data_IF_644993968221
#
_entry.id   IF_644993968221
#
_cell.length_a   1.000
_cell.length_b   1.000
_cell.length_c   1.000
_cell.angle_alpha   90.00
_cell.angle_beta   90.00
_cell.angle_gamma   90.00
#
_symmetry.space_group_name_H-M   'P 1'
#
loop_
_entity.id
_entity.type
_entity.pdbx_description
1 polymer ?
#
# COMPACT_ATOMS: atom_id res chain seq x y z
N UNK A 1 -3.32 -3.78 20.62
CA UNK A 1 -2.74 -2.64 19.41
C UNK A 1 -1.01 -3.02 19.78
N UNK A 2 -0.66 -3.07 18.31
CA UNK A 2 0.75 -3.01 17.66
C UNK A 2 1.48 -1.72 18.06
N UNK A 3 2.77 -1.67 18.20
CA UNK A 3 3.43 -0.22 19.03
C UNK A 3 4.32 -0.33 17.69
N UNK A 4 4.15 -1.21 16.52
CA UNK A 4 5.70 -1.12 15.23
C UNK A 4 4.56 -0.84 14.29
N UNK A 5 5.20 -0.76 13.07
CA UNK A 5 5.15 -0.77 12.03
C UNK A 5 5.50 -1.48 10.64
N UNK A 6 5.35 -2.40 10.30
CA UNK A 6 5.57 -3.49 9.87
C UNK A 6 5.14 -3.91 8.22
N UNK A 7 4.78 -3.27 7.33
CA UNK A 7 3.97 -3.38 6.35
C UNK A 7 4.72 -4.47 5.18
N UNK A 8 3.48 -5.15 5.27
CA UNK A 8 3.48 -5.94 4.50
C UNK A 8 3.28 -5.86 3.17
N UNK A 9 3.71 -6.49 1.64
CA UNK A 9 3.50 -6.00 0.52
C UNK A 9 3.47 -7.39 -0.74
N UNK A 10 2.67 -7.16 -1.61
CA UNK A 10 2.45 -8.46 -2.19
C UNK A 10 3.19 -8.71 -3.09
N UNK A 11 4.25 -9.58 -3.36
CA UNK A 11 5.11 -9.71 -4.55
C UNK A 11 4.74 -10.78 -5.93
N UNK A 12 4.67 -10.83 -6.68
CA UNK A 12 4.37 -12.09 -7.78
C UNK A 12 5.28 -12.00 -7.78
N UNK A 13 5.81 -13.90 -8.06
CA UNK A 13 6.73 -14.79 -8.38
C UNK A 13 6.59 -15.97 -9.20
N UNK A 14 7.55 -16.24 -9.95
CA UNK A 14 7.42 -17.58 -10.55
C UNK A 14 7.33 -18.32 -9.91
N UNK A 15 6.92 -18.55 -8.29
CA UNK A 15 6.55 -19.73 -7.19
C UNK A 15 5.03 -19.41 -6.98
N UNK A 16 4.81 -17.93 -7.13
CA UNK A 16 3.09 -17.95 -6.52
C UNK A 16 3.25 -16.21 -5.70
N UNK A 17 2.46 -16.14 -5.27
CA UNK A 17 2.73 -15.11 -4.79
C UNK A 17 2.89 -15.05 -3.73
N UNK A 18 3.58 -13.90 -3.22
CA UNK A 18 4.64 -13.74 -1.82
C UNK A 18 4.18 -12.42 -1.03
N UNK A 19 3.99 -12.38 0.74
CA UNK A 19 3.81 -10.83 1.11
C UNK A 19 4.56 -11.06 2.15
N UNK A 20 5.95 -10.88 1.94
CA UNK A 20 6.99 -10.35 2.79
C UNK A 20 6.78 -9.18 3.26
N UNK A 21 7.70 -8.83 4.09
CA UNK A 21 7.04 -7.18 6.00
C UNK A 21 8.49 -6.54 5.65
N UNK A 22 8.54 -5.42 5.19
CA UNK A 22 9.52 -4.32 5.64
C UNK A 22 9.26 -3.62 7.04
N UNK A 23 9.79 -4.06 7.83
CA UNK A 23 10.20 -3.59 9.57
C UNK A 23 10.17 -2.35 9.65
N UNK A 24 9.89 -1.68 10.56
CA UNK A 24 9.55 -0.18 11.65
C UNK A 24 9.69 0.86 10.67
N UNK A 25 9.01 0.83 9.12
CA UNK A 25 8.59 1.72 7.89
C UNK A 25 8.90 2.94 8.58
N UNK A 26 8.18 3.41 9.67
CA UNK A 26 8.02 4.57 10.43
C UNK A 26 9.77 5.02 10.68
N UNK A 27 10.75 4.31 10.65
CA UNK A 27 11.77 4.92 10.98
C UNK A 27 13.02 5.03 9.87
N UNK A 28 12.14 4.94 8.55
CA UNK A 28 12.66 5.13 7.52
C UNK A 28 12.75 5.80 6.30
N UNK A 29 13.32 6.39 6.27
CA UNK A 29 13.32 6.96 4.75
C UNK A 29 13.21 6.68 3.55
N UNK A 30 12.45 7.86 2.46
CA UNK A 30 12.22 7.45 1.10
C UNK A 30 13.14 6.28 0.22
N UNK A 31 14.10 6.66 0.83
CA UNK A 31 15.51 5.98 -0.37
C UNK A 31 15.14 5.00 1.03
N UNK A 32 15.51 4.51 1.77
CA UNK A 32 15.48 3.25 2.76
C UNK A 32 14.61 2.29 1.87
N UNK A 33 13.09 2.62 2.53
CA UNK A 33 12.15 1.71 1.86
C UNK A 33 12.15 1.60 0.28
N UNK A 34 12.65 2.34 -0.62
CA UNK A 34 12.52 1.58 -1.92
C UNK A 34 13.88 0.66 -1.96
N UNK A 35 15.50 0.80 -1.41
CA UNK A 35 16.24 -0.24 -1.45
C UNK A 35 15.67 -1.64 -0.97
N UNK A 36 14.99 -1.43 0.23
CA UNK A 36 14.91 -2.51 1.36
C UNK A 36 13.22 -3.26 0.16
N UNK A 37 12.12 -2.45 -0.68
CA UNK A 37 11.64 -3.29 -1.51
C UNK A 37 12.45 -3.67 -2.25
N UNK A 38 12.91 -3.14 -2.92
CA UNK A 38 14.26 -3.91 -3.98
C UNK A 38 14.55 -5.26 -3.66
N UNK A 39 15.47 -5.27 -2.19
CA UNK A 39 16.39 -5.88 -1.31
C UNK A 39 15.32 -7.40 -1.46
N UNK A 40 14.30 -7.28 -1.11
CA UNK A 40 13.30 -7.86 -0.74
C UNK A 40 12.33 -9.03 -1.51
N UNK A 41 12.00 -8.09 -2.62
CA UNK A 41 11.63 -8.41 -4.05
C UNK A 41 11.93 -9.26 -4.67
N UNK A 42 13.94 -8.97 -4.49
CA UNK A 42 14.89 -10.17 -5.00
C UNK A 42 14.15 -11.35 -4.82
N UNK A 43 14.57 -10.92 -3.26
CA UNK A 43 15.19 -12.55 -2.04
C UNK A 43 14.23 -12.85 -2.83
N UNK A 44 12.81 -12.68 -2.35
CA UNK A 44 10.92 -14.18 -3.04
C UNK A 44 11.43 -13.84 -4.36
N UNK A 45 11.48 -13.34 -5.19
CA UNK A 45 11.71 -14.08 -6.85
C UNK A 45 12.75 -14.86 -6.83
N UNK A 46 14.28 -15.40 -5.86
CA UNK A 46 15.19 -16.13 -5.83
C UNK A 46 15.13 -17.10 -4.68
N UNK A 47 13.94 -17.34 -4.03
CA UNK A 47 13.69 -18.24 -2.99
C UNK A 47 14.59 -18.08 -2.11
N UNK A 48 15.67 -16.72 -1.87
CA UNK A 48 16.60 -16.21 -0.63
C UNK A 48 15.96 -15.83 0.45
N UNK A 49 14.52 -15.58 0.51
CA UNK A 49 14.43 -14.45 1.66
C UNK A 49 13.77 -15.29 2.90
N UNK A 50 14.26 -14.76 4.01
CA UNK A 50 14.03 -15.59 5.49
C UNK A 50 12.77 -15.45 5.53
N UNK A 51 11.85 -16.70 6.40
CA UNK A 51 11.19 -17.18 6.38
C UNK A 51 10.53 -16.31 7.76
N UNK A 52 10.94 -15.68 8.80
CA UNK A 52 10.65 -14.34 9.55
C UNK A 52 10.25 -13.69 8.85
N UNK A 53 10.92 -13.22 7.54
CA UNK A 53 9.95 -12.25 6.88
C UNK A 53 8.56 -12.04 6.93
N UNK A 54 8.24 -13.29 6.50
CA UNK A 54 6.99 -13.28 6.33
C UNK A 54 5.82 -13.09 7.51
N UNK A 55 6.00 -13.04 9.05
CA UNK A 55 5.52 -12.87 9.85
C UNK A 55 5.47 -11.53 10.27
N UNK A 56 4.26 -10.94 11.31
CA UNK A 56 4.37 -10.16 12.14
C UNK A 56 4.43 -8.56 11.50
N UNK A 57 3.57 -8.88 10.52
CA UNK A 57 2.94 -7.44 9.24
C UNK A 57 1.82 -6.67 10.56
N UNK A 58 1.77 -5.46 10.10
CA UNK A 58 0.91 -4.87 10.67
C UNK A 58 -0.69 -4.23 10.25
N UNK A 59 -0.30 -4.30 8.64
CA UNK A 59 -0.69 -4.31 7.45
C UNK A 59 -0.05 -4.63 6.24
N UNK A 60 -0.86 -5.03 5.38
CA UNK A 60 -0.50 -5.12 4.10
C UNK A 60 -0.83 -4.20 2.67
N UNK A 61 -0.12 -4.01 1.80
CA UNK A 61 -0.06 -3.51 0.72
C UNK A 61 -0.24 -4.80 -0.43
N UNK A 62 -1.39 -4.43 -1.77
CA UNK A 62 -0.83 -4.93 -2.78
C UNK A 62 -1.41 -3.90 -3.99
N UNK A 63 -0.38 -3.79 -4.95
CA UNK A 63 -0.23 -3.26 -5.73
C UNK A 63 -0.64 -4.04 -7.29
N UNK A 64 -1.78 -3.54 -7.82
CA UNK A 64 -2.07 -3.71 -9.48
C UNK A 64 -1.27 -3.05 -9.96
N UNK A 65 -0.62 -1.89 -10.24
CA UNK A 65 -0.88 -0.65 -10.90
C UNK A 65 -0.05 -0.99 -12.07
N UNK A 66 0.63 -1.85 -12.18
CA UNK A 66 1.73 -2.64 -13.32
C UNK A 66 1.45 -3.57 -13.81
N UNK A 67 0.15 -4.39 -13.27
CA UNK A 67 -0.53 -5.51 -14.16
C UNK A 67 -1.72 -4.71 -14.89
N UNK A 68 -2.60 -3.99 -14.07
CA UNK A 68 -3.58 -3.60 -14.84
C UNK A 68 -4.68 -3.58 -13.24
N UNK A 69 -6.09 -3.23 -14.11
CA UNK A 69 -6.89 -3.07 -13.17
C UNK A 69 -7.40 -1.73 -12.24
N UNK A 70 -8.42 -1.08 -12.49
CA UNK A 70 -8.97 0.20 -11.63
C UNK A 70 -8.65 0.19 -9.86
N UNK A 71 -9.83 -0.91 -9.82
CA UNK A 71 -10.05 -1.53 -8.64
C UNK A 71 -10.32 -2.65 -8.56
N UNK A 72 -9.79 -3.12 -7.38
CA UNK A 72 -10.12 -5.13 -6.77
C UNK A 72 -10.68 -4.71 -5.33
N UNK A 73 -10.86 -5.56 -5.02
CA UNK A 73 -11.10 -6.22 -3.10
C UNK A 73 -9.66 -7.08 -2.74
N UNK A 74 -9.09 -6.41 -2.20
CA UNK A 74 -7.64 -7.63 -1.81
C UNK A 74 -8.26 -8.27 -0.50
N UNK A 75 -7.73 -9.77 -0.35
CA UNK A 75 -8.20 -10.65 0.39
C UNK A 75 -7.02 -9.92 1.61
N UNK A 76 -7.67 -9.70 3.16
CA UNK A 76 -6.80 -9.55 4.06
C UNK A 76 -5.72 -10.93 4.75
N UNK A 77 -4.75 -11.02 4.78
CA UNK A 77 -3.50 -11.65 5.18
C UNK A 77 -3.44 -12.03 6.45
N UNK A 78 -4.31 -12.69 6.95
CA UNK A 78 -4.17 -13.10 8.62
C UNK A 78 -2.84 -13.34 8.74
N UNK A 79 -2.16 -13.06 10.57
CA UNK A 79 -3.70 -12.53 11.02
C UNK A 79 -3.25 -11.04 10.95
N UNK A 80 -3.25 -10.19 10.14
CA UNK A 80 -3.11 -8.87 9.74
C UNK A 80 -4.96 -8.66 9.57
N UNK A 81 -5.36 -7.27 10.10
CA UNK A 81 -6.64 -7.14 10.23
C UNK A 81 -7.12 -5.80 8.94
N UNK A 82 -6.15 -5.49 8.37
CA UNK A 82 -6.20 -4.76 6.76
C UNK A 82 -5.62 -4.69 5.72
N UNK A 83 -5.81 -4.82 5.11
CA UNK A 83 -5.34 -4.26 3.22
C UNK A 83 -5.30 -3.56 2.53
N UNK A 84 -4.50 -2.80 1.97
CA UNK A 84 -4.61 -1.59 1.03
C UNK A 84 -4.61 -2.14 -0.28
N UNK A 85 -5.44 -1.97 -1.56
CA UNK A 85 -5.13 -2.43 -2.40
C UNK A 85 -4.96 -1.29 -3.18
N UNK A 86 -3.38 -1.38 -4.41
CA UNK A 86 -3.58 -0.15 -4.96
C UNK A 86 -4.07 -0.20 -6.58
N UNK A 87 -4.73 0.22 -7.26
CA UNK A 87 -5.25 -0.06 -8.25
C UNK A 87 -4.36 0.59 -9.82
N UNK A 88 -4.14 0.72 -11.04
CA UNK A 88 -3.77 1.36 -12.16
C UNK A 88 -4.17 2.59 -12.06
N UNK A 89 -2.97 3.45 -12.13
CA UNK A 89 -3.55 4.91 -12.08
C UNK A 89 -4.39 5.43 -13.20
N UNK A 90 -5.12 6.07 -13.76
CA UNK A 90 -6.01 6.37 -15.19
C UNK A 90 -6.65 8.07 -14.77
N UNK A 91 -6.42 8.43 -16.07
CA UNK A 91 -7.36 10.04 -16.09
C UNK A 91 -8.55 9.98 -15.95
N UNK A 92 -9.06 11.68 -15.25
CA UNK A 92 -10.56 11.85 -15.08
C UNK A 92 -10.04 13.30 -15.06
N UNK A 93 -11.47 13.84 -15.91
CA UNK A 93 -11.52 15.19 -16.33
C UNK A 93 -12.39 15.58 -15.11
N UNK A 94 -11.79 16.56 -14.27
CA UNK A 94 -12.39 17.56 -13.25
C UNK A 94 -12.60 19.13 -14.04
N UNK A 95 -14.02 19.46 -13.82
CA UNK A 95 -14.27 21.05 -13.81
C UNK A 95 -13.39 21.55 -12.67
N UNK A 96 -12.93 22.37 -12.28
CA UNK A 96 -12.24 23.10 -11.98
C UNK A 96 -12.39 25.09 -12.18
N UNK A 97 -12.47 25.58 -11.36
CA UNK A 97 -12.64 27.40 -11.19
C UNK A 97 -13.46 27.34 -12.77
N UNK A 98 -14.33 26.64 -13.62
CA UNK A 98 -14.88 26.80 -15.00
C UNK A 98 -14.15 26.24 -15.95
N UNK A 99 -13.17 25.26 -15.95
CA UNK A 99 -11.82 25.04 -16.98
C UNK A 99 -12.20 23.31 -16.35
N UNK A 100 -11.66 22.82 -17.57
CA UNK A 100 -11.78 21.25 -17.52
C UNK A 100 -10.33 20.85 -17.33
N UNK A 101 -10.10 20.75 -16.66
CA UNK A 101 -8.60 20.10 -16.57
C UNK A 101 -8.42 18.19 -16.39
N UNK A 102 -7.26 17.88 -16.57
CA UNK A 102 -7.22 16.62 -16.48
C UNK A 102 -6.56 16.19 -15.32
N UNK A 103 -6.94 15.19 -14.61
CA UNK A 103 -6.22 14.65 -13.07
C UNK A 103 -6.09 13.48 -13.30
N UNK A 104 -4.71 13.46 -13.12
CA UNK A 104 -4.23 11.38 -12.95
C UNK A 104 -5.16 10.88 -11.33
N UNK A 105 -5.73 10.29 -11.42
CA UNK A 105 -5.74 9.46 -10.45
C UNK A 105 -5.96 8.15 -10.35
N UNK A 106 -4.81 8.09 -9.05
CA UNK A 106 -4.71 6.55 -7.81
C UNK A 106 -5.98 6.00 -6.91
N UNK A 107 -6.39 4.90 -7.62
CA UNK A 107 -7.56 4.04 -7.27
C UNK A 107 -7.02 3.46 -6.11
N UNK A 108 -7.66 3.66 -4.79
CA UNK A 108 -7.08 3.41 -3.35
C UNK A 108 -8.42 1.91 -3.27
N UNK A 109 -7.86 0.74 -1.96
CA UNK A 109 -9.01 -0.12 -2.04
C UNK A 109 -9.20 -0.41 -0.44
N UNK A 110 -9.65 -0.38 0.38
CA UNK A 110 -9.38 -1.13 1.49
C UNK A 110 -9.91 -1.98 2.53
N UNK A 111 -9.46 -3.49 2.66
CA UNK A 111 -10.76 -4.68 3.31
C UNK A 111 -9.99 -4.30 4.69
N UNK A 112 -10.80 -4.60 5.50
CA UNK A 112 -10.53 -5.05 7.01
C UNK A 112 -11.64 -5.82 7.88
N UNK A 113 -11.56 -6.19 8.75
CA UNK A 113 -12.13 -7.16 9.56
C UNK A 113 -12.56 -6.60 10.02
N UNK A 114 -14.37 -6.20 10.27
CA UNK A 114 -15.74 -5.52 10.47
C UNK A 114 -15.17 -5.87 11.86
N UNK A 115 -15.13 -6.86 12.31
CA UNK A 115 -14.45 -7.26 14.14
C UNK A 115 -14.31 -6.66 14.89
N UNK A 116 -12.68 -5.96 14.07
CA UNK A 116 -11.67 -5.07 14.35
C UNK A 116 -11.75 -3.65 14.43
N UNK A 117 -11.63 -3.45 12.77
CA UNK A 117 -12.08 -2.39 12.42
C UNK A 117 -13.67 -1.69 12.03
N UNK A 118 -13.93 -0.52 12.44
CA UNK A 118 -15.48 0.06 12.26
C UNK A 118 -15.27 0.83 10.66
N UNK A 119 -17.06 1.18 10.16
CA UNK A 119 -16.81 1.38 8.91
C UNK A 119 -16.08 3.09 8.98
N UNK A 120 -16.58 3.63 10.15
CA UNK A 120 -16.30 4.82 10.25
C UNK A 120 -14.67 5.61 10.07
N UNK A 121 -13.88 4.49 10.90
CA UNK A 121 -12.40 4.07 11.00
C UNK A 121 -12.02 3.76 9.86
N UNK A 122 -12.50 3.06 8.80
CA UNK A 122 -11.87 2.67 7.42
C UNK A 122 -12.03 3.77 6.82
N UNK A 123 -13.03 4.60 6.45
CA UNK A 123 -13.65 5.77 5.96
C UNK A 123 -12.72 7.08 6.34
N UNK A 124 -12.10 7.04 7.78
CA UNK A 124 -11.28 8.08 8.13
C UNK A 124 -9.97 8.06 7.79
N UNK A 125 -9.51 6.25 7.52
CA UNK A 125 -8.62 5.98 7.01
C UNK A 125 -7.78 6.37 5.52
N UNK A 126 -8.74 5.99 4.61
CA UNK A 126 -9.33 6.64 3.38
C UNK A 126 -8.90 7.83 2.98
N UNK A 127 -9.73 8.63 4.04
CA UNK A 127 -9.73 10.54 3.91
C UNK A 127 -8.12 10.85 4.31
N UNK A 128 -7.42 10.49 5.62
CA UNK A 128 -6.42 10.40 5.97
C UNK A 128 -5.22 10.67 4.33
N UNK A 129 -5.21 9.56 4.30
CA UNK A 129 -4.10 9.24 3.51
C UNK A 129 -4.59 9.40 2.14
N UNK A 130 -5.85 9.95 1.58
CA UNK A 130 -6.09 10.78 0.47
C UNK A 130 -5.57 11.88 0.59
N UNK A 131 -5.69 12.64 1.62
CA UNK A 131 -4.85 14.21 2.09
C UNK A 131 -3.26 14.07 2.13
N UNK A 132 -2.91 13.07 2.61
CA UNK A 132 -1.26 12.54 2.98
C UNK A 132 -0.88 12.45 1.32
N UNK A 133 -1.59 12.06 0.51
CA UNK A 133 -0.85 11.89 -0.87
C UNK A 133 -1.32 12.57 -1.85
N UNK A 134 -2.01 13.81 -0.95
CA UNK A 134 -2.74 15.12 -2.17
C UNK A 134 -1.59 15.69 -2.58
N UNK A 135 -2.05 16.97 -3.11
CA UNK A 135 -1.36 18.13 -3.65
C UNK A 135 -0.20 18.80 -3.30
N UNK A 136 0.17 18.37 -1.65
CA UNK A 136 1.59 18.91 -0.77
C UNK A 136 2.40 17.75 -1.08
N UNK A 137 2.20 16.45 -1.18
CA UNK A 137 2.99 15.58 -1.63
C UNK A 137 4.45 15.62 -1.42
N UNK A 138 4.64 15.77 -2.79
CA UNK A 138 6.08 16.41 -2.54
C UNK A 138 6.90 17.24 -1.89
N UNK A 139 6.09 17.93 -1.37
CA UNK A 139 6.36 19.12 -0.50
C UNK A 139 7.05 18.65 0.91
N UNK A 140 5.93 17.72 1.16
CA UNK A 140 5.99 16.94 2.35
C UNK A 140 7.36 15.92 2.39
N UNK A 141 7.49 15.81 1.56
CA UNK A 141 9.10 14.26 1.11
C UNK A 141 10.01 15.35 1.06
N UNK A 142 10.64 16.19 0.89
CA UNK A 142 11.78 17.54 0.93
C UNK A 142 12.05 18.11 2.27
N UNK A 143 10.66 17.60 3.27
CA UNK A 143 11.92 18.58 4.46
C UNK A 143 11.73 17.30 5.52
#
# INVERSE_FOLDING_TARGET
FKKYFHIGFAVDTPHGLMVPKIRNVDQMGLKEIFEELKRVSKACKELKIDKKEFFGGSMTISSLGGIGGNFFTPIINPPEVAILGVGKTFEKIKKINGQFITRKMLPISLSYDHRVIDGAEGARFCVHLSQSLGKDFAFKLAV
#
